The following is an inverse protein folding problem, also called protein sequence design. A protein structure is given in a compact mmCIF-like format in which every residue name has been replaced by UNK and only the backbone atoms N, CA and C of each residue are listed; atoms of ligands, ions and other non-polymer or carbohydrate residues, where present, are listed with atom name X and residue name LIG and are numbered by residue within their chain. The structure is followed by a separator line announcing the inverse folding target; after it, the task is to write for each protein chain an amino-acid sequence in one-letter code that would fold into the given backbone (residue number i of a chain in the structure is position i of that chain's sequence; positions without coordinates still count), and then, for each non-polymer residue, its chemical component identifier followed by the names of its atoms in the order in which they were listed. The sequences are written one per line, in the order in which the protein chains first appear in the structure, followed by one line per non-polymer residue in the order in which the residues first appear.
data_IF_197499880285
#
_entry.id   IF_197499880285
#
_cell.length_a   1.000
_cell.length_b   1.000
_cell.length_c   1.000
_cell.angle_alpha   90.00
_cell.angle_beta   90.00
_cell.angle_gamma   90.00
#
_symmetry.space_group_name_H-M   'P 1'
#
loop_
_entity.id
_entity.type
_entity.pdbx_description
1 polymer ?
#
# COMPACT_ATOMS: atom_id res chain seq x y z
N UNK A 1 -8.25 -21.40 10.53
CA UNK A 1 -8.82 -22.26 10.85
C UNK A 1 -10.46 -22.34 10.60
N UNK A 2 -11.13 -23.00 10.07
CA UNK A 2 -12.44 -23.06 9.91
C UNK A 2 -13.39 -24.26 9.94
N UNK A 3 -14.10 -24.53 10.94
CA UNK A 3 -14.80 -25.64 11.46
C UNK A 3 -15.86 -26.14 10.90
N UNK A 4 -15.93 -27.22 9.96
CA UNK A 4 -16.99 -27.84 9.20
C UNK A 4 -18.10 -28.22 10.35
N UNK A 5 -19.51 -27.47 9.98
CA UNK A 5 -20.54 -28.19 10.81
C UNK A 5 -21.37 -29.52 9.86
N UNK A 6 -21.43 -30.19 10.92
CA UNK A 6 -21.94 -31.97 10.61
C UNK A 6 -23.43 -31.87 9.47
N UNK A 7 -23.37 -32.60 8.46
CA UNK A 7 -24.70 -32.56 7.77
C UNK A 7 -25.43 -33.44 8.53
N UNK A 8 -26.80 -33.51 8.70
CA UNK A 8 -27.50 -34.67 9.23
C UNK A 8 -28.09 -35.00 8.06
N UNK A 9 -28.67 -36.35 7.72
CA UNK A 9 -28.96 -37.25 6.41
C UNK A 9 -30.36 -37.00 7.07
N UNK A 10 -31.16 -36.78 6.14
CA UNK A 10 -32.59 -37.62 5.92
C UNK A 10 -32.86 -37.60 4.54
N UNK A 11 -33.16 -38.75 4.08
CA UNK A 11 -33.69 -39.29 2.66
C UNK A 11 -35.24 -39.41 2.25
N UNK A 12 -35.40 -39.55 1.21
CA UNK A 12 -36.65 -39.68 0.60
C UNK A 12 -37.65 -38.50 0.31
N UNK A 13 -38.15 -38.24 -1.13
CA UNK A 13 -39.27 -37.87 -1.71
C UNK A 13 -39.35 -36.90 -2.62
N UNK A 14 -39.57 -38.11 -3.88
CA UNK A 14 -40.07 -37.22 -5.23
C UNK A 14 -40.28 -36.26 -5.43
N UNK A 15 -40.07 -36.58 -7.43
CA UNK A 15 -39.98 -35.26 -7.78
C UNK A 15 -40.76 -34.44 -8.66
N UNK A 16 -41.30 -33.80 -8.63
CA UNK A 16 -42.52 -32.62 -9.55
C UNK A 16 -42.00 -31.39 -10.18
N UNK A 17 -42.20 -31.41 -11.60
CA UNK A 17 -41.35 -29.87 -12.60
C UNK A 17 -41.69 -28.45 -11.83
N UNK A 18 -41.22 -27.55 -12.14
CA UNK A 18 -41.41 -26.36 -11.36
C UNK A 18 -42.07 -25.47 -12.86
N UNK A 19 -43.61 -25.06 -12.77
CA UNK A 19 -44.10 -24.16 -13.45
C UNK A 19 -43.94 -22.75 -13.09
N UNK A 20 -43.41 -21.98 -14.31
CA UNK A 20 -43.57 -20.93 -14.48
C UNK A 20 -44.53 -19.92 -14.69
N UNK A 21 -44.44 -18.62 -13.59
CA UNK A 21 -45.32 -17.70 -13.73
C UNK A 21 -44.96 -16.20 -14.04
N UNK A 22 -45.46 -15.54 -14.83
CA UNK A 22 -44.87 -14.18 -15.52
C UNK A 22 -46.06 -13.57 -14.61
N UNK A 23 -45.55 -11.79 -13.97
CA UNK A 23 -45.65 -11.13 -13.77
C UNK A 23 -45.93 -9.76 -14.82
N UNK A 24 -47.11 -9.04 -14.78
CA UNK A 24 -47.57 -7.96 -16.00
C UNK A 24 -47.18 -6.86 -15.20
N UNK A 25 -46.37 -6.12 -16.26
CA UNK A 25 -46.72 -4.36 -15.98
C UNK A 25 -48.03 -3.68 -16.22
N UNK A 26 -47.52 -2.69 -15.31
CA UNK A 26 -48.58 -0.80 -15.58
C UNK A 26 -48.27 -0.15 -15.35
N UNK A 27 -48.02 0.66 -16.00
CA UNK A 27 -47.36 2.49 -16.03
C UNK A 27 -48.67 3.36 -15.60
N UNK A 28 -48.35 4.54 -14.89
CA UNK A 28 -49.29 6.06 -15.41
C UNK A 28 -48.54 6.79 -14.48
N UNK A 29 -47.69 7.97 -14.65
CA UNK A 29 -48.15 8.84 -15.47
C UNK A 29 -49.06 10.08 -13.99
N UNK A 30 -48.22 11.15 -13.82
CA UNK A 30 -48.15 12.52 -14.64
C UNK A 30 -47.84 13.75 -13.24
N UNK A 31 -47.05 14.37 -13.91
CA UNK A 31 -46.84 16.72 -14.15
C UNK A 31 -47.09 16.92 -12.47
N UNK A 32 -46.55 17.93 -12.57
CA UNK A 32 -45.81 18.97 -11.41
C UNK A 32 -47.25 20.54 -12.22
N UNK A 33 -47.08 21.57 -11.61
CA UNK A 33 -46.10 22.45 -11.35
C UNK A 33 -46.62 23.13 -9.89
N UNK A 34 -45.11 24.02 -9.52
CA UNK A 34 -45.25 25.37 -8.86
C UNK A 34 -45.68 26.51 -9.34
N UNK A 35 -45.44 27.61 -8.43
CA UNK A 35 -45.68 29.16 -8.65
C UNK A 35 -44.33 29.68 -7.39
N UNK A 36 -43.49 30.44 -7.74
CA UNK A 36 -43.52 32.04 -8.28
C UNK A 36 -42.58 32.91 -7.18
N UNK A 37 -41.59 33.42 -7.87
CA UNK A 37 -40.77 34.40 -7.08
C UNK A 37 -41.82 35.92 -6.38
N UNK A 38 -40.83 36.28 -5.26
CA UNK A 38 -41.03 37.76 -5.17
C UNK A 38 -39.22 38.27 -4.59
N UNK A 39 -38.97 39.25 -5.65
CA UNK A 39 -37.84 40.11 -5.34
C UNK A 39 -38.26 40.77 -4.44
N UNK A 40 -37.24 41.22 -3.60
CA UNK A 40 -37.02 42.70 -2.97
C UNK A 40 -35.59 42.79 -3.51
N UNK A 41 -34.89 43.70 -3.79
CA UNK A 41 -33.56 44.40 -3.81
C UNK A 41 -33.15 45.87 -2.46
N UNK A 42 -32.29 44.91 -2.06
CA UNK A 42 -31.82 46.46 -0.85
C UNK A 42 -29.97 46.32 -0.86
N UNK A 43 -29.11 46.70 -1.36
CA UNK A 43 -28.11 47.23 -1.22
C UNK A 43 -27.31 47.49 -0.10
N UNK A 44 -25.98 46.58 0.70
CA UNK A 44 -25.48 46.88 1.28
C UNK A 44 -24.50 46.38 1.08
N UNK A 45 -22.76 47.38 1.50
CA UNK A 45 -21.59 47.12 1.20
C UNK A 45 -20.71 46.21 1.77
N UNK A 46 -20.61 44.97 0.81
CA UNK A 46 -19.44 44.50 1.78
C UNK A 46 -18.09 45.40 2.09
N UNK A 47 -17.69 45.39 3.45
CA UNK A 47 -16.65 45.57 3.83
C UNK A 47 -15.28 44.36 3.48
N UNK A 48 -14.62 44.99 2.67
CA UNK A 48 -13.43 44.19 2.30
C UNK A 48 -12.39 43.75 3.61
N UNK A 49 -13.04 42.72 4.61
CA UNK A 49 -11.52 42.49 5.49
C UNK A 49 -10.89 41.05 4.30
N UNK A 50 -9.78 41.54 3.86
CA UNK A 50 -8.75 40.71 3.09
C UNK A 50 -8.40 39.28 4.40
N UNK A 51 -9.08 38.08 4.19
CA UNK A 51 -8.66 37.10 5.07
C UNK A 51 -7.06 37.30 5.27
N UNK A 52 -6.78 37.34 6.23
CA UNK A 52 -5.61 36.92 6.99
C UNK A 52 -5.25 35.44 6.89
N UNK A 53 -4.11 35.07 6.12
CA UNK A 53 -3.51 34.08 5.21
C UNK A 53 -3.55 33.53 6.36
N UNK A 54 -3.86 33.06 7.86
CA UNK A 54 -3.19 32.05 9.05
C UNK A 54 -2.50 30.80 8.33
N UNK A 55 -1.43 31.24 7.95
CA UNK A 55 -0.35 30.26 7.33
C UNK A 55 0.19 29.30 8.34
N UNK A 56 -0.88 28.44 9.14
CA UNK A 56 -0.69 27.33 9.79
C UNK A 56 0.12 26.86 9.16
N UNK A 57 1.64 26.30 9.68
CA UNK A 57 2.69 25.94 8.33
C UNK A 57 1.82 24.43 8.61
N UNK A 58 1.79 23.61 7.95
CA UNK A 58 0.89 22.05 7.66
C UNK A 58 1.90 21.39 8.42
N UNK A 59 1.40 20.78 9.42
CA UNK A 59 2.78 19.51 9.67
C UNK A 59 3.42 19.15 8.87
N UNK A 60 4.98 18.35 8.98
CA UNK A 60 5.18 17.66 7.54
C UNK A 60 4.80 16.36 8.09
N UNK A 61 4.20 15.16 7.24
CA UNK A 61 3.52 13.99 7.23
C UNK A 61 4.59 13.03 8.15
N UNK A 62 4.72 11.90 8.84
CA UNK A 62 5.48 11.36 9.91
C UNK A 62 5.73 9.89 8.78
N UNK A 63 7.01 9.74 8.08
CA UNK A 63 6.74 8.53 7.64
C UNK A 63 7.87 7.34 8.04
N UNK A 64 7.61 6.59 8.05
CA UNK A 64 8.02 4.97 7.38
C UNK A 64 8.82 4.48 6.61
N UNK A 65 10.09 3.60 6.41
CA UNK A 65 9.90 2.92 5.59
C UNK A 65 10.14 1.21 6.46
N UNK A 66 8.98 0.55 6.04
CA UNK A 66 9.14 -0.59 6.82
C UNK A 66 9.31 -2.10 5.78
N UNK A 67 10.37 -2.64 6.23
CA UNK A 67 11.04 -3.72 5.36
C UNK A 67 11.50 -5.51 6.27
N UNK A 68 11.28 -5.87 5.18
CA UNK A 68 12.06 -7.45 5.67
C UNK A 68 13.19 -7.81 4.71
N UNK A 69 13.88 -8.15 4.83
CA UNK A 69 15.43 -7.95 4.33
C UNK A 69 16.02 -9.15 4.77
N UNK A 70 16.22 -10.77 4.53
CA UNK A 70 17.06 -11.85 4.28
C UNK A 70 18.38 -11.42 3.94
N UNK A 71 18.43 -11.15 2.79
CA UNK A 71 19.96 -11.03 1.78
C UNK A 71 20.35 -10.29 1.33
N UNK A 72 19.52 -8.42 2.29
CA UNK A 72 19.94 -7.00 2.12
C UNK A 72 19.34 -6.55 0.60
N UNK A 73 18.64 -6.99 0.04
CA UNK A 73 18.42 -6.20 -1.30
C UNK A 73 17.64 -5.25 -1.73
N UNK A 74 16.27 -5.56 -0.03
CA UNK A 74 14.99 -5.11 -0.01
C UNK A 74 15.83 -3.88 0.71
N UNK A 75 16.91 -3.87 1.47
CA UNK A 75 17.79 -2.99 2.62
C UNK A 75 17.94 -1.87 1.96
N UNK A 76 19.10 -2.45 0.77
CA UNK A 76 19.69 -1.46 -0.22
C UNK A 76 18.15 -0.85 -1.17
N UNK A 77 17.16 -1.04 -1.54
CA UNK A 77 15.90 -0.43 -2.18
C UNK A 77 15.71 0.71 -1.26
N UNK A 78 15.65 -0.04 -0.23
CA UNK A 78 15.02 1.17 1.11
C UNK A 78 16.15 3.03 1.42
N UNK A 79 17.17 2.15 1.35
CA UNK A 79 18.28 3.66 1.54
C UNK A 79 18.32 3.82 0.30
N UNK A 80 17.88 3.82 -1.00
CA UNK A 80 17.51 4.42 -2.23
C UNK A 80 16.13 5.27 -2.09
N UNK A 81 15.24 4.60 -1.37
CA UNK A 81 13.90 5.22 -1.63
C UNK A 81 14.06 6.40 -0.23
N UNK A 82 14.80 6.04 1.04
CA UNK A 82 14.78 7.22 1.78
C UNK A 82 15.89 8.37 1.30
N UNK A 83 16.63 8.35 0.58
CA UNK A 83 17.25 9.37 -0.26
C UNK A 83 16.46 10.42 -1.21
N UNK A 84 15.31 9.32 -1.49
CA UNK A 84 14.45 9.78 -2.49
C UNK A 84 13.67 10.87 -1.92
N UNK A 85 12.93 10.53 -0.63
CA UNK A 85 12.37 11.02 0.48
C UNK A 85 12.59 12.19 1.40
N UNK A 86 14.45 12.10 1.48
CA UNK A 86 14.94 13.07 1.89
C UNK A 86 15.14 14.30 1.02
N UNK A 87 15.86 14.41 0.03
CA UNK A 87 16.29 14.84 -1.49
C UNK A 87 14.72 15.69 -1.55
N UNK A 88 13.57 14.80 -1.56
CA UNK A 88 12.64 15.88 -1.52
C UNK A 88 11.94 16.96 -0.55
N UNK A 89 12.57 17.07 1.03
CA UNK A 89 12.33 17.72 1.37
C UNK A 89 11.97 17.17 2.69
N UNK A 90 11.62 15.80 3.11
CA UNK A 90 10.90 14.87 3.92
C UNK A 90 11.76 14.43 4.77
N UNK A 91 11.28 14.15 5.96
CA UNK A 91 12.34 12.60 7.17
C UNK A 91 11.32 11.39 6.80
N UNK A 92 12.22 10.19 6.81
CA UNK A 92 11.57 9.09 7.30
C UNK A 92 12.88 8.13 7.19
N UNK A 93 12.25 7.41 8.50
CA UNK A 93 12.98 6.17 9.58
C UNK A 93 12.70 5.32 8.76
N UNK A 94 14.08 3.84 8.61
CA UNK A 94 13.80 2.36 8.04
C UNK A 94 13.81 1.91 9.14
N UNK A 95 12.99 0.76 9.73
CA UNK A 95 12.77 0.25 10.47
C UNK A 95 12.24 -1.48 9.71
N UNK A 96 12.94 -2.27 10.16
CA UNK A 96 12.59 -3.47 10.28
C UNK A 96 11.73 -4.27 10.83
N UNK A 97 10.71 -5.35 10.59
CA UNK A 97 10.31 -6.29 10.87
C UNK A 97 10.93 -7.54 11.88
N UNK A 98 10.44 -7.85 12.56
CA UNK A 98 10.93 -9.28 13.61
C UNK A 98 11.13 -10.05 12.73
N UNK A 99 12.01 -11.28 12.69
CA UNK A 99 12.61 -12.51 12.14
C UNK A 99 11.91 -13.68 12.87
N UNK A 100 11.59 -14.32 12.11
CA UNK A 100 10.44 -15.67 12.60
C UNK A 100 11.36 -16.57 12.23
N UNK A 101 12.32 -16.88 11.80
CA UNK A 101 13.29 -18.41 11.41
C UNK A 101 14.28 -18.48 12.85
N UNK A 102 14.49 -19.22 12.96
CA UNK A 102 15.29 -19.80 13.92
C UNK A 102 16.82 -18.71 13.70
N UNK A 103 17.66 -18.84 14.61
CA UNK A 103 19.36 -18.83 14.30
C UNK A 103 20.06 -19.90 13.32
N UNK A 104 19.56 -20.78 13.98
CA UNK A 104 20.41 -22.60 13.21
C UNK A 104 19.61 -22.23 11.52
N UNK A 105 18.32 -22.21 11.62
CA UNK A 105 17.41 -21.99 10.11
C UNK A 105 18.50 -20.87 9.52
N UNK A 106 18.69 -19.63 10.25
CA UNK A 106 19.46 -18.68 9.38
C UNK A 106 21.08 -19.14 9.13
N UNK A 107 21.37 -19.39 9.80
CA UNK A 107 22.34 -19.97 9.28
C UNK A 107 22.75 -21.11 8.32
N UNK A 108 21.93 -22.08 8.39
CA UNK A 108 21.62 -22.95 7.67
C UNK A 108 21.57 -22.41 6.08
N UNK A 109 20.68 -21.12 5.87
CA UNK A 109 20.76 -20.85 4.61
C UNK A 109 21.39 -19.37 4.60
N UNK A 110 22.42 -19.59 5.31
CA UNK A 110 23.76 -18.58 5.02
C UNK A 110 22.67 -17.05 5.13
N UNK A 111 21.53 -17.10 6.32
CA UNK A 111 21.65 -15.44 5.88
C UNK A 111 22.58 -14.94 6.21
N UNK A 112 22.72 -13.59 5.35
CA UNK A 112 24.23 -12.06 6.37
C UNK A 112 23.81 -11.14 7.70
N UNK A 113 24.63 -11.15 8.17
CA UNK A 113 23.81 -10.72 9.30
C UNK A 113 23.20 -9.20 9.14
N UNK A 114 22.11 -8.95 9.61
CA UNK A 114 20.77 -8.05 9.52
C UNK A 114 21.19 -6.59 9.52
N UNK A 115 21.34 -5.57 8.41
CA UNK A 115 21.18 -4.74 8.71
C UNK A 115 20.98 -4.04 10.16
N UNK A 116 21.03 -2.88 10.38
CA UNK A 116 21.26 -1.77 12.21
C UNK A 116 19.99 -0.62 11.96
N UNK A 117 18.97 -1.75 11.65
CA UNK A 117 17.76 -0.81 11.45
C UNK A 117 16.78 -1.15 13.01
N UNK A 118 16.16 -0.01 13.64
CA UNK A 118 15.66 -0.64 14.50
C UNK A 118 14.17 -1.30 14.22
N UNK A 119 13.88 -2.43 14.97
CA UNK A 119 12.78 -3.25 14.81
C UNK A 119 11.25 -2.42 15.16
N UNK A 120 10.49 -2.50 14.12
CA UNK A 120 9.35 -1.82 14.53
C UNK A 120 8.15 -2.97 15.23
N UNK A 121 7.82 -2.35 16.38
CA UNK A 121 6.79 -2.85 17.33
C UNK A 121 5.14 -2.34 15.91
N UNK A 122 4.30 -3.32 15.65
CA UNK A 122 3.27 -3.22 14.84
C UNK A 122 2.02 -2.14 15.25
N UNK A 123 2.14 -2.15 16.66
CA UNK A 123 1.12 -1.17 17.36
C UNK A 123 1.43 0.85 17.12
N UNK A 124 3.20 0.54 16.56
CA UNK A 124 3.66 1.79 16.21
C UNK A 124 3.30 2.24 14.82
N UNK A 125 2.83 1.42 13.92
CA UNK A 125 2.29 1.64 12.84
C UNK A 125 1.23 3.22 12.83
N UNK A 126 0.59 3.28 14.11
CA UNK A 126 -0.40 4.29 14.41
C UNK A 126 0.34 5.54 14.31
N UNK A 127 1.86 5.60 14.82
CA UNK A 127 2.78 6.91 15.13
C UNK A 127 2.66 7.07 13.29
N UNK A 128 2.71 7.17 12.64
CA UNK A 128 3.10 7.40 11.14
C UNK A 128 2.08 8.05 10.44
N UNK A 129 2.15 8.33 9.68
CA UNK A 129 1.05 9.23 8.90
C UNK A 129 1.23 8.42 6.81
N UNK A 130 2.31 7.97 7.00
CA UNK A 130 2.58 7.05 5.42
C UNK A 130 3.46 5.94 5.84
N UNK A 131 3.47 4.99 4.83
CA UNK A 131 4.65 3.84 4.73
C UNK A 131 5.22 3.46 3.76
N UNK A 132 6.21 3.24 3.18
CA UNK A 132 6.76 2.49 2.47
C UNK A 132 7.24 0.83 3.04
N UNK A 133 6.50 -0.20 2.22
CA UNK A 133 6.64 -1.56 2.83
C UNK A 133 7.51 -2.40 1.42
N UNK A 134 8.83 -2.47 1.88
CA UNK A 134 9.93 -3.52 1.40
C UNK A 134 9.73 -5.17 1.52
N UNK A 135 9.06 -5.68 0.50
CA UNK A 135 8.49 -7.05 0.87
C UNK A 135 9.32 -7.89 -0.27
N UNK A 136 10.72 -8.84 0.24
CA UNK A 136 11.09 -9.99 -0.54
C UNK A 136 10.12 -10.86 -1.12
N UNK A 137 9.83 -11.46 -2.40
CA UNK A 137 8.93 -12.12 -3.02
C UNK A 137 8.99 -13.39 -2.03
N UNK A 138 7.82 -14.21 -2.14
CA UNK A 138 7.57 -15.65 -1.91
C UNK A 138 6.15 -16.39 -2.47
N UNK A 139 6.80 -16.86 -3.87
CA UNK A 139 5.90 -16.75 -5.07
C UNK A 139 4.66 -15.88 -5.31
N UNK A 140 4.69 -14.74 -5.57
CA UNK A 140 4.22 -13.49 -5.87
C UNK A 140 3.27 -13.25 -4.48
N UNK A 141 3.55 -13.52 -3.26
CA UNK A 141 2.79 -13.08 -1.83
C UNK A 141 4.24 -12.22 -0.92
N UNK A 142 4.14 -12.37 -0.11
CA UNK A 142 4.49 -11.83 1.48
C UNK A 142 5.13 -12.60 2.05
N UNK A 143 6.65 -12.58 2.84
CA UNK A 143 7.24 -14.03 2.98
C UNK A 143 6.37 -14.07 4.45
N UNK A 144 6.24 -15.17 5.41
CA UNK A 144 5.80 -15.23 6.78
C UNK A 144 5.89 -14.51 8.02
N UNK A 145 7.14 -13.75 7.63
CA UNK A 145 7.57 -12.85 8.15
C UNK A 145 6.46 -11.28 8.45
N UNK A 146 6.67 -11.32 7.40
CA UNK A 146 5.16 -10.08 6.66
C UNK A 146 3.67 -10.73 7.33
N UNK A 147 3.64 -11.81 6.78
CA UNK A 147 2.33 -12.23 7.42
C UNK A 147 2.19 -11.96 9.13
N UNK A 148 2.85 -12.53 9.41
CA UNK A 148 3.39 -12.76 11.05
C UNK A 148 3.01 -11.20 11.54
N UNK A 149 3.78 -10.11 11.47
CA UNK A 149 3.73 -8.62 11.42
C UNK A 149 1.81 -8.42 11.55
N UNK A 150 1.58 -8.48 10.30
CA UNK A 150 -0.03 -8.18 9.97
C UNK A 150 -1.07 -8.82 10.54
N UNK A 151 -0.55 -9.74 10.92
CA UNK A 151 -1.37 -11.05 11.96
C UNK A 151 -1.59 -10.34 13.51
N UNK A 152 -0.30 -9.25 13.64
CA UNK A 152 -0.64 -9.01 15.41
C UNK A 152 -1.35 -7.61 15.16
N UNK A 153 -1.66 -7.34 13.80
CA UNK A 153 -2.13 -5.81 13.99
C UNK A 153 -3.84 -5.93 14.01
N UNK A 154 -4.44 -6.78 14.57
CA UNK A 154 -6.08 -6.69 15.12
C UNK A 154 -6.26 -6.05 15.68
N UNK A 155 -5.94 -5.14 16.78
CA UNK A 155 -6.00 -3.90 17.30
C UNK A 155 -6.55 -2.88 16.63
N UNK A 156 -5.34 -2.75 15.94
CA UNK A 156 -5.23 -1.26 15.21
C UNK A 156 -6.55 -1.56 14.14
N UNK A 157 -6.41 -2.83 13.61
CA UNK A 157 -8.10 -2.83 12.75
C UNK A 157 -9.03 -2.36 13.21
N UNK A 158 -9.46 -3.19 14.46
CA UNK A 158 -10.71 -3.18 15.08
C UNK A 158 -11.11 -1.58 15.88
N UNK A 159 -9.90 -0.95 15.71
CA UNK A 159 -9.93 0.70 16.29
C UNK A 159 -9.94 1.62 15.30
N UNK A 160 -9.77 0.90 13.73
CA UNK A 160 -9.70 1.82 12.30
C UNK A 160 -8.12 2.61 12.41
N UNK A 161 -7.02 1.91 13.41
CA UNK A 161 -6.44 3.18 13.59
C UNK A 161 -4.75 3.85 12.19
N UNK A 162 -5.39 2.67 11.67
CA UNK A 162 -4.04 3.29 9.99
C UNK A 162 -5.81 3.71 8.96
N UNK A 163 -6.61 3.71 8.87
CA UNK A 163 -7.68 4.17 7.68
C UNK A 163 -7.12 5.36 7.69
N UNK A 164 -7.31 5.68 6.44
CA UNK A 164 -6.74 7.36 5.83
C UNK A 164 -5.18 7.63 5.74
N UNK A 165 -4.07 6.66 6.23
CA UNK A 165 -3.09 6.59 6.02
C UNK A 165 -2.48 6.45 4.98
N UNK A 166 -1.34 6.67 4.44
CA UNK A 166 -0.97 6.47 2.97
C UNK A 166 0.11 4.78 3.15
N UNK A 167 0.05 4.26 2.07
CA UNK A 167 1.27 3.06 1.71
C UNK A 167 1.28 2.86 0.30
N UNK A 168 2.99 2.96 0.05
CA UNK A 168 3.99 2.73 -0.73
C UNK A 168 4.41 1.29 -0.37
N UNK A 169 4.67 0.39 -1.85
CA UNK A 169 5.39 -1.04 -2.03
C UNK A 169 6.28 -1.38 -3.02
N UNK A 170 7.44 -1.54 -2.42
CA UNK A 170 8.82 -2.24 -3.38
C UNK A 170 8.91 -3.40 -2.71
N UNK A 171 9.71 -4.22 -4.26
CA UNK A 171 9.59 -5.63 -4.71
C UNK A 171 10.95 -5.85 -4.23
N UNK A 172 11.29 -7.39 -4.03
CA UNK A 172 12.56 -8.01 -4.68
C UNK A 172 11.69 -9.26 -5.01
N UNK A 173 12.52 -9.74 -6.21
CA UNK A 173 12.40 -11.29 -6.86
C UNK A 173 13.60 -11.91 -7.74
N UNK A 174 13.68 -13.43 -7.19
CA UNK A 174 14.36 -14.10 -7.93
C UNK A 174 14.45 -13.71 -9.77
N UNK A 175 13.34 -13.58 -10.22
CA UNK A 175 13.32 -13.74 -11.71
C UNK A 175 12.25 -12.70 -12.10
N UNK A 176 12.06 -12.51 -13.41
CA UNK A 176 11.53 -11.43 -13.81
C UNK A 176 9.73 -11.91 -13.83
N UNK A 177 9.88 -13.19 -13.91
CA UNK A 177 7.89 -13.42 -13.86
C UNK A 177 7.84 -13.91 -12.26
N UNK A 178 8.52 -13.99 -11.38
CA UNK A 178 9.10 -13.84 -9.99
C UNK A 178 8.17 -12.93 -8.97
N UNK A 179 6.78 -12.63 -9.33
CA UNK A 179 6.14 -11.81 -8.70
C UNK A 179 6.38 -10.36 -8.81
N UNK A 180 7.01 -9.69 -9.53
CA UNK A 180 6.99 -8.05 -9.50
C UNK A 180 6.04 -7.32 -9.43
N UNK A 181 5.12 -7.53 -9.90
CA UNK A 181 3.87 -7.09 -9.77
C UNK A 181 2.94 -8.05 -8.85
N UNK A 182 2.61 -9.21 -8.65
CA UNK A 182 1.57 -9.74 -7.83
C UNK A 182 1.76 -10.25 -6.51
N UNK A 183 2.80 -9.87 -5.79
CA UNK A 183 3.67 -9.63 -4.15
C UNK A 183 2.94 -8.01 -4.04
N UNK A 184 2.97 -7.04 -4.94
CA UNK A 184 2.12 -5.74 -4.37
C UNK A 184 0.68 -5.82 -4.55
N UNK A 185 0.09 -7.12 -5.93
CA UNK A 185 -1.51 -7.22 -5.91
C UNK A 185 -1.26 -7.60 -4.36
N UNK A 186 -0.88 -9.05 -4.33
CA UNK A 186 -1.62 -9.67 -2.53
C UNK A 186 -1.87 -9.44 -1.46
N UNK A 187 -1.09 -7.89 -1.68
CA UNK A 187 -0.85 -7.32 -0.35
C UNK A 187 -1.96 -5.88 -0.21
N UNK A 188 -2.61 -5.86 -1.59
CA UNK A 188 -3.64 -4.89 -1.33
C UNK A 188 -4.85 -5.41 -0.37
N UNK A 189 -4.94 -6.86 -0.23
CA UNK A 189 -6.39 -7.40 0.70
C UNK A 189 -6.10 -7.22 1.73
N UNK A 190 -4.56 -6.87 2.28
CA UNK A 190 -4.16 -6.39 3.53
C UNK A 190 -4.12 -4.80 3.76
N UNK A 191 -3.98 -4.11 2.83
CA UNK A 191 -3.86 -2.29 2.72
C UNK A 191 -5.66 -1.66 2.80
N UNK A 192 -6.32 -2.43 2.04
CA UNK A 192 -7.87 -2.36 1.70
C UNK A 192 -8.74 -2.53 3.75
N UNK A 193 -8.24 -3.66 3.95
CA UNK A 193 -8.95 -4.31 5.06
C UNK A 193 -7.96 -3.08 6.18
N UNK A 194 -7.49 -2.96 6.70
CA UNK A 194 -6.87 -1.58 7.38
C UNK A 194 -7.38 -0.08 6.53
N UNK A 195 -7.85 -0.30 5.95
CA UNK A 195 -8.42 1.42 5.07
C UNK A 195 -7.17 2.13 4.42
N UNK A 196 -5.98 2.08 4.20
CA UNK A 196 -5.03 2.60 3.56
C UNK A 196 -5.05 2.90 2.58
N UNK A 197 -4.25 3.91 2.11
CA UNK A 197 -4.51 4.61 0.55
C UNK A 197 -3.51 3.91 -0.20
N UNK A 198 -3.10 3.50 -0.99
CA UNK A 198 -2.24 2.67 -1.75
C UNK A 198 -1.58 3.63 -2.54
N UNK A 199 -0.65 4.34 -2.69
CA UNK A 199 0.18 5.10 -3.82
C UNK A 199 0.93 4.58 -4.66
N UNK A 200 0.47 4.18 -5.55
CA UNK A 200 1.45 3.15 -6.51
C UNK A 200 2.78 4.35 -7.07
N UNK A 201 3.87 3.73 -7.23
CA UNK A 201 4.91 4.44 -8.41
C UNK A 201 4.43 4.94 -9.70
N UNK A 202 3.44 4.27 -10.28
CA UNK A 202 3.18 5.30 -11.79
C UNK A 202 3.97 4.78 -12.83
N UNK A 203 4.12 6.10 -13.41
CA UNK A 203 5.22 6.05 -14.75
C UNK A 203 5.65 7.54 -14.98
N UNK A 204 4.75 8.52 -14.12
CA UNK A 204 4.99 9.85 -13.96
C UNK A 204 6.40 10.11 -14.25
N UNK A 205 7.08 9.72 -13.03
CA UNK A 205 8.54 10.15 -12.64
C UNK A 205 9.48 9.41 -13.32
N UNK A 206 9.49 8.00 -13.60
CA UNK A 206 10.21 6.75 -14.17
C UNK A 206 10.03 6.29 -15.62
N UNK A 207 8.74 7.04 -16.77
CA UNK A 207 8.77 6.84 -17.52
C UNK A 207 10.10 6.26 -18.33
N UNK A 208 11.00 6.56 -18.69
CA UNK A 208 12.28 6.47 -19.78
C UNK A 208 12.83 5.17 -18.64
N UNK A 209 13.29 5.30 -17.70
CA UNK A 209 13.79 3.99 -17.21
C UNK A 209 12.65 2.60 -17.06
N UNK A 210 11.07 2.82 -16.61
CA UNK A 210 10.47 1.66 -17.16
C UNK A 210 10.07 1.67 -18.31
N UNK A 211 9.87 1.73 -19.44
CA UNK A 211 10.08 1.68 -20.38
C UNK A 211 11.76 1.40 -21.50
N UNK A 212 12.24 1.33 -20.17
CA UNK A 212 14.33 0.51 -21.20
C UNK A 212 13.61 -0.79 -21.20
N UNK A 213 14.35 -1.29 -22.25
CA UNK A 213 14.19 -2.74 -22.84
C UNK A 213 15.81 -3.12 -23.24
N UNK A 214 16.83 -2.27 -22.89
CA UNK A 214 18.47 -2.73 -23.23
C UNK A 214 18.72 -3.36 -22.34
N UNK A 215 18.27 -3.31 -20.70
CA UNK A 215 19.01 -3.81 -19.65
C UNK A 215 17.51 -4.51 -18.60
N UNK A 216 17.92 -5.78 -18.39
CA UNK A 216 16.90 -6.25 -17.43
C UNK A 216 16.90 -5.78 -15.64
N UNK A 217 15.50 -5.11 -15.43
CA UNK A 217 15.29 -4.47 -14.46
C UNK A 217 14.24 -4.86 -13.77
N UNK A 218 13.94 -4.63 -12.73
CA UNK A 218 12.72 -4.80 -11.45
C UNK A 218 11.98 -3.97 -11.53
N UNK A 219 10.97 -4.50 -10.76
CA UNK A 219 9.98 -2.97 -10.79
C UNK A 219 8.80 -2.71 -11.71
N UNK A 220 7.81 -2.25 -11.44
CA UNK A 220 6.25 -2.36 -11.99
C UNK A 220 5.41 -0.60 -11.93
N UNK A 221 4.76 -0.35 -12.12
CA UNK A 221 3.54 0.66 -12.11
C UNK A 221 3.56 0.28 -10.69
N UNK A 222 2.94 -0.64 -10.03
CA UNK A 222 3.12 -1.11 -8.50
C UNK A 222 3.89 -0.65 -7.82
N UNK A 223 5.61 0.02 -7.83
CA UNK A 223 5.92 -0.24 -7.02
C UNK A 223 7.70 -0.31 -7.43
N UNK A 224 8.74 -0.01 -7.19
CA UNK A 224 10.11 -0.20 -7.79
C UNK A 224 10.10 -1.32 -7.44
N UNK A 225 11.68 -2.28 -8.16
CA UNK A 225 11.84 -3.94 -7.74
C UNK A 225 13.06 -3.79 -7.93
N UNK A 226 13.71 -4.75 -7.19
CA UNK A 226 15.17 -5.64 -8.09
C UNK A 226 15.23 -6.88 -7.98
N UNK A 227 15.71 -7.55 -9.36
CA UNK A 227 16.09 -9.01 -9.28
C UNK A 227 17.32 -9.06 -8.38
N UNK A 228 17.09 -10.30 -7.71
CA UNK A 228 18.46 -10.95 -6.58
C UNK A 228 18.59 -12.20 -8.06
N UNK A 229 18.53 -12.59 -8.87
CA UNK A 229 18.62 -13.55 -9.88
C UNK A 229 18.23 -14.75 -8.88
N UNK A 230 18.27 -16.34 -9.42
CA UNK A 230 17.81 -17.51 -8.86
C UNK A 230 18.60 -17.88 -7.47
N UNK A 231 20.14 -17.89 -7.38
CA UNK A 231 20.58 -17.93 -6.42
C UNK A 231 21.10 -16.59 -5.42
N UNK A 232 20.82 -15.52 -5.65
CA UNK A 232 20.33 -14.30 -5.08
C UNK A 232 21.84 -13.31 -4.91
N UNK A 233 22.97 -14.21 -6.01
CA UNK A 233 24.02 -13.03 -6.33
C UNK A 233 23.45 -11.37 -7.11
N UNK A 234 22.96 -11.26 -7.91
CA UNK A 234 22.63 -9.90 -8.69
C UNK A 234 22.25 -8.45 -7.48
N UNK A 235 22.77 -7.67 -7.71
CA UNK A 235 22.61 -6.88 -6.56
C UNK A 235 21.41 -5.97 -7.63
N UNK A 236 21.00 -5.29 -6.54
CA UNK A 236 19.92 -3.55 -7.32
C UNK A 236 20.97 -3.21 -7.82
N UNK A 237 20.77 -2.95 -9.41
CA UNK A 237 21.34 -2.48 -10.66
C UNK A 237 21.40 -0.80 -10.18
N UNK A 238 21.91 0.66 -11.11
CA UNK A 238 21.68 1.84 -11.08
C UNK A 238 20.89 1.97 -11.30
N UNK A 239 19.87 1.07 -12.40
CA UNK A 239 18.69 2.02 -12.66
C UNK A 239 17.82 1.40 -11.96
N UNK A 240 17.60 0.15 -11.49
CA UNK A 240 16.79 -0.39 -10.11
C UNK A 240 16.89 0.70 -8.85
N UNK A 241 18.32 1.05 -8.94
CA UNK A 241 18.26 2.16 -7.28
C UNK A 241 18.32 3.52 -7.80
N UNK A 242 18.06 3.87 -9.23
CA UNK A 242 17.41 5.27 -10.07
C UNK A 242 15.92 5.38 -9.49
N UNK A 243 14.93 4.23 -10.00
CA UNK A 243 14.24 4.10 -10.05
C UNK A 243 13.01 4.18 -8.61
N UNK A 244 14.20 3.52 -7.68
CA UNK A 244 13.84 3.39 -5.87
C UNK A 244 13.75 5.01 -5.51
N UNK A 245 14.61 5.61 -5.80
CA UNK A 245 15.13 7.29 -5.54
C UNK A 245 13.74 8.11 -5.84
N UNK A 246 13.41 7.77 -7.29
CA UNK A 246 12.88 8.77 -7.63
C UNK A 246 10.98 7.98 -7.43
N UNK A 247 10.39 7.00 -6.51
CA UNK A 247 9.82 6.45 -5.76
C UNK A 247 9.31 7.22 -4.27
N UNK A 248 10.56 7.46 -3.86
CA UNK A 248 10.52 8.01 -2.63
C UNK A 248 10.32 9.23 -2.39
N UNK A 249 10.79 10.07 -3.71
CA UNK A 249 10.05 11.47 -3.89
C UNK A 249 8.71 11.69 -4.07
N UNK A 250 8.60 10.84 -5.36
CA UNK A 250 7.25 10.73 -5.31
C UNK A 250 6.17 10.46 -4.29
N UNK A 251 6.54 9.68 -3.60
CA UNK A 251 5.69 9.20 -2.49
C UNK A 251 5.34 10.58 -1.58
N UNK A 252 6.63 10.77 -0.89
CA UNK A 252 6.40 12.20 -0.57
C UNK A 252 5.68 13.00 -0.79
N UNK A 253 6.11 13.68 -2.36
CA UNK A 253 5.40 14.77 -3.04
C UNK A 253 3.82 14.57 -2.78
N UNK A 254 3.33 13.26 -2.76
CA UNK A 254 1.82 12.77 -2.55
C UNK A 254 1.34 13.21 -1.22
N UNK A 255 1.90 12.89 -0.36
CA UNK A 255 1.94 12.76 0.83
C UNK A 255 1.76 13.83 1.32
N UNK A 256 2.95 15.01 1.15
CA UNK A 256 2.60 16.31 1.65
C UNK A 256 1.87 17.50 1.03
N UNK A 257 0.87 16.69 0.32
CA UNK A 257 -0.23 17.19 -0.20
C UNK A 257 -1.17 17.81 0.85
N UNK A 258 -1.65 16.73 1.78
CA UNK A 258 -2.49 16.50 2.27
C UNK A 258 -2.11 17.44 3.83
N UNK A 259 -2.94 18.01 4.49
CA UNK A 259 -2.56 18.79 5.68
C UNK A 259 -2.67 17.43 6.92
N UNK A 260 -1.65 18.17 7.79
CA UNK A 260 -1.86 16.83 8.83
C UNK A 260 -2.07 18.08 10.26
N UNK A 261 -2.81 17.19 11.14
CA UNK A 261 -3.23 18.00 11.96
C UNK A 261 -2.10 17.29 13.38
#
# INVERSE_FOLDING_TARGET
MCFPSKRQKTDKGESKPLETATHPSTARDTNTPAPVANTVSETTNPIHTTPSTDTTMASSPRLAIVIYSMYGHIAKLAEAIKSGVEGAGGNVTIYQIAETLSDEILTLVKAPPKADYPILNPMDLAKFDGYLFGIPTRYGNMPVQWKAFWDSTGPLWANTALCGKYAGMFVSTGSAGGGQESTAMSCMSTLVHHGLIYVPLGYKYVFQQMANLDEVRGGSPWGCGTFANSDGSRQPTPLELEIATFQGKAFYEYVSRVKWD
#
